data_IF_623286324335
#
_entry.id   IF_623286324335
#
_cell.length_a   1.000
_cell.length_b   1.000
_cell.length_c   1.000
_cell.angle_alpha   90.00
_cell.angle_beta   90.00
_cell.angle_gamma   90.00
#
_symmetry.space_group_name_H-M   'P 1'
#
loop_
_entity.id
_entity.type
_entity.pdbx_description
1 polymer ?
#
# COMPACT_ATOMS: atom_id res chain seq x y z
N UNK A 1 3.10 -24.59 0.91
CA UNK A 1 3.44 -23.29 0.89
C UNK A 1 3.20 -22.36 1.40
N UNK A 2 1.86 -21.78 1.20
CA UNK A 2 1.59 -21.08 1.95
C UNK A 2 2.20 -20.69 2.99
N UNK A 3 1.65 -21.12 3.82
CA UNK A 3 1.96 -21.68 4.93
C UNK A 3 3.56 -21.28 5.31
N UNK A 4 4.26 -21.70 4.45
CA UNK A 4 6.09 -21.22 4.48
C UNK A 4 6.36 -19.89 4.24
N UNK A 5 5.61 -19.18 3.32
CA UNK A 5 5.96 -18.05 3.08
C UNK A 5 5.33 -17.07 3.85
N UNK A 6 4.19 -17.55 4.47
CA UNK A 6 3.28 -16.59 5.86
C UNK A 6 4.25 -16.46 6.63
N UNK A 7 5.23 -17.90 7.42
CA UNK A 7 6.23 -17.66 7.80
C UNK A 7 7.58 -16.98 8.16
N UNK A 8 7.99 -17.12 6.95
CA UNK A 8 9.40 -16.06 6.43
C UNK A 8 8.57 -14.61 7.00
N UNK A 9 7.33 -14.10 6.20
CA UNK A 9 6.88 -13.20 6.65
C UNK A 9 7.03 -12.77 8.30
N UNK A 10 6.00 -13.66 8.86
CA UNK A 10 6.33 -13.57 10.27
C UNK A 10 7.50 -13.34 10.87
N UNK A 11 8.48 -14.20 10.55
CA UNK A 11 10.47 -14.03 11.01
C UNK A 11 10.44 -12.77 10.46
N UNK A 12 10.32 -12.03 9.25
CA UNK A 12 11.03 -10.78 8.67
C UNK A 12 10.24 -9.82 9.67
N UNK A 13 8.70 -9.60 10.04
CA UNK A 13 8.57 -8.38 10.19
C UNK A 13 8.59 -7.52 11.33
N UNK A 14 9.19 -8.61 12.37
CA UNK A 14 10.15 -7.50 13.67
C UNK A 14 11.39 -6.79 12.98
N UNK A 15 12.06 -7.10 12.24
CA UNK A 15 13.87 -6.47 12.14
C UNK A 15 13.90 -5.58 11.45
N UNK A 16 12.84 -4.54 10.88
CA UNK A 16 12.64 -3.50 10.32
C UNK A 16 12.02 -2.27 10.72
N UNK A 17 12.14 -0.89 10.89
CA UNK A 17 10.97 -0.30 10.95
C UNK A 17 10.31 -0.17 9.85
N UNK A 18 8.75 0.59 10.44
CA UNK A 18 7.75 0.91 9.58
C UNK A 18 8.07 2.08 8.65
N UNK A 19 7.71 1.72 7.26
CA UNK A 19 7.42 3.09 6.29
C UNK A 19 6.60 3.62 6.28
N UNK A 20 6.43 4.66 5.80
CA UNK A 20 5.87 5.72 5.63
C UNK A 20 4.09 5.85 6.08
N UNK A 21 3.80 5.50 4.79
CA UNK A 21 2.42 4.68 4.86
C UNK A 21 2.45 3.76 5.96
N UNK A 22 2.71 2.87 5.97
CA UNK A 22 2.63 1.90 6.70
C UNK A 22 2.28 2.58 8.13
N UNK A 23 3.22 3.44 8.76
CA UNK A 23 2.91 3.96 9.83
C UNK A 23 1.76 4.94 10.33
N UNK A 24 1.45 5.72 8.89
CA UNK A 24 0.45 6.49 8.72
C UNK A 24 -0.92 5.54 8.87
N UNK A 25 -1.11 4.37 8.22
CA UNK A 25 -2.18 3.70 8.34
C UNK A 25 -2.43 3.11 9.74
N UNK A 26 -1.41 3.04 10.29
CA UNK A 26 -1.81 1.82 12.07
C UNK A 26 -2.09 3.51 12.79
N UNK A 27 -1.47 4.30 12.43
CA UNK A 27 -2.22 5.38 13.11
C UNK A 27 -3.30 6.02 13.16
N UNK A 28 -4.53 5.54 12.32
CA UNK A 28 -5.60 5.61 11.80
C UNK A 28 -6.46 5.01 13.02
N UNK A 29 -6.00 3.25 13.62
CA UNK A 29 -5.95 3.21 14.52
C UNK A 29 -6.26 3.66 15.91
N UNK A 30 -4.98 4.81 16.49
CA UNK A 30 -5.23 5.73 17.14
C UNK A 30 -6.16 6.87 17.12
N UNK A 31 -6.15 7.49 16.25
CA UNK A 31 -7.21 8.64 15.93
C UNK A 31 -8.25 7.81 14.55
N UNK A 32 -9.01 7.11 15.38
CA UNK A 32 -10.26 6.68 14.79
C UNK A 32 -11.01 7.63 14.39
N UNK A 33 -11.56 7.26 13.06
CA UNK A 33 -12.17 8.84 12.31
C UNK A 33 -13.73 7.56 11.07
N UNK A 34 -14.32 8.14 10.90
CA UNK A 34 -14.93 7.16 9.92
C UNK A 34 -14.82 7.52 8.19
N UNK A 35 -13.98 8.58 8.20
CA UNK A 35 -12.71 8.39 7.00
C UNK A 35 -11.78 9.10 7.32
N UNK A 36 -10.77 9.47 6.30
CA UNK A 36 -9.86 10.58 6.26
C UNK A 36 -9.19 10.89 5.01
N UNK A 37 -8.30 11.99 5.28
CA UNK A 37 -7.76 12.98 4.02
C UNK A 37 -7.60 12.09 2.86
N UNK A 38 -6.80 11.19 2.65
CA UNK A 38 -6.01 10.24 2.04
C UNK A 38 -7.16 9.01 1.53
N UNK A 39 -7.29 8.69 2.56
CA UNK A 39 -7.83 7.04 2.24
C UNK A 39 -8.90 6.69 3.39
N UNK A 40 -10.40 5.93 2.99
CA UNK A 40 -11.30 5.33 3.40
C UNK A 40 -10.79 4.75 4.58
N UNK A 41 -11.63 4.55 5.53
CA UNK A 41 -11.12 4.50 7.28
C UNK A 41 -11.12 2.77 7.59
N UNK A 42 -11.27 1.63 6.43
CA UNK A 42 -11.31 0.23 6.86
C UNK A 42 -9.84 -0.31 6.90
N UNK A 43 -8.69 0.39 6.27
CA UNK A 43 -7.16 0.04 6.99
C UNK A 43 -6.80 0.56 7.81
N UNK A 44 -7.33 1.35 8.96
CA UNK A 44 -7.11 1.79 10.33
C UNK A 44 -8.36 0.72 10.99
N UNK A 45 -9.27 0.64 10.63
CA UNK A 45 -10.18 -0.09 11.57
C UNK A 45 -9.39 -1.36 11.61
N UNK A 46 -9.23 -1.74 10.51
CA UNK A 46 -8.42 -3.57 10.72
C UNK A 46 -7.47 -3.32 11.54
N UNK A 47 -6.38 -2.77 11.89
CA UNK A 47 -5.48 -2.19 12.42
C UNK A 47 -6.61 -2.38 14.44
N UNK A 48 -7.02 -1.78 14.34
CA UNK A 48 -7.78 -1.55 15.62
C UNK A 48 -7.40 -2.80 16.99
N UNK A 49 -7.85 -3.90 16.72
CA UNK A 49 -7.69 -5.37 17.16
C UNK A 49 -6.12 -5.23 17.66
N UNK A 50 -5.50 -5.46 16.76
CA UNK A 50 -3.64 -5.10 17.00
C UNK A 50 -3.31 -4.35 17.86
N UNK A 51 -3.48 -2.93 17.62
CA UNK A 51 -3.17 -1.90 18.48
C UNK A 51 -3.58 -2.03 19.43
N UNK A 52 -4.89 -2.23 19.89
CA UNK A 52 -5.31 -1.76 21.50
C UNK A 52 -5.02 -3.07 22.18
N UNK A 53 -5.35 -4.12 21.75
CA UNK A 53 -5.37 -5.72 22.30
C UNK A 53 -4.07 -6.44 22.41
N UNK A 54 -3.35 -5.84 21.63
CA UNK A 54 -1.22 -6.48 21.80
C UNK A 54 -0.36 -5.35 21.84
N UNK A 55 -0.81 -4.44 21.45
CA UNK A 55 0.01 -3.17 21.54
C UNK A 55 0.65 -2.58 20.43
N UNK A 56 1.99 -1.98 20.63
CA UNK A 56 2.63 -1.44 19.14
C UNK A 56 3.64 -1.82 19.59
N UNK A 57 4.13 -2.35 18.40
CA UNK A 57 5.49 -2.84 17.54
C UNK A 57 5.51 -3.60 15.98
N UNK A 58 6.31 -3.29 15.56
CA UNK A 58 6.48 -3.23 13.98
C UNK A 58 5.82 -4.68 13.06
N UNK A 59 5.98 -5.82 14.34
CA UNK A 59 5.38 -7.00 14.13
C UNK A 59 3.93 -7.00 13.93
N UNK A 60 3.00 -6.66 15.33
CA UNK A 60 1.82 -6.30 14.99
C UNK A 60 1.17 -5.30 13.71
N UNK A 61 1.80 -4.39 14.28
CA UNK A 61 1.34 -3.45 12.92
C UNK A 61 1.47 -4.29 11.68
N UNK A 62 2.54 -5.01 11.52
CA UNK A 62 2.03 -5.95 10.22
C UNK A 62 1.19 -7.65 10.04
N UNK A 63 1.23 -7.71 10.87
CA UNK A 63 0.20 -9.31 11.21
C UNK A 63 -0.98 -8.92 10.52
N UNK A 64 -1.67 -7.94 10.48
CA UNK A 64 -3.24 -8.17 9.71
C UNK A 64 -2.51 -8.08 7.84
N UNK A 65 -2.03 -7.43 7.33
CA UNK A 65 -1.33 -7.63 6.17
C UNK A 65 -1.16 -9.40 6.02
N UNK A 66 -0.11 -9.69 6.91
CA UNK A 66 0.36 -11.06 6.68
C UNK A 66 -0.84 -12.07 6.43
N UNK A 67 -1.79 -12.08 7.39
CA UNK A 67 -2.81 -13.17 7.38
C UNK A 67 -3.49 -12.81 6.28
N UNK A 68 -4.01 -11.24 5.99
CA UNK A 68 -4.67 -11.32 4.90
C UNK A 68 -3.93 -11.60 3.52
N UNK A 69 -2.91 -11.62 3.58
CA UNK A 69 -2.54 -11.98 2.21
C UNK A 69 -2.17 -13.53 2.29
N UNK A 70 -1.88 -14.45 3.03
CA UNK A 70 -2.42 -15.51 3.34
C UNK A 70 -3.33 -16.00 2.46
N UNK A 71 -4.56 -15.44 2.97
CA UNK A 71 -5.70 -15.85 2.60
C UNK A 71 -6.13 -15.50 1.27
N UNK A 72 -5.43 -14.57 0.62
CA UNK A 72 -5.53 -13.48 -0.93
C UNK A 72 -4.65 -14.46 -1.40
N UNK A 73 -3.87 -15.47 -0.96
CA UNK A 73 -2.97 -16.22 -1.85
C UNK A 73 -3.72 -17.54 -1.94
N UNK A 74 -4.57 -17.85 -1.31
CA UNK A 74 -5.58 -19.08 -0.96
C UNK A 74 -6.76 -18.73 -1.78
N UNK A 75 -7.28 -17.65 -1.96
CA UNK A 75 -7.82 -17.29 -3.48
C UNK A 75 -7.29 -17.16 -4.55
N UNK A 76 -5.91 -17.09 -4.81
CA UNK A 76 -5.13 -17.19 -5.95
C UNK A 76 -5.26 -18.40 -6.42
N UNK A 77 -5.18 -19.30 -5.26
CA UNK A 77 -5.12 -21.18 -5.66
C UNK A 77 -6.43 -21.48 -6.26
N UNK A 78 -7.39 -21.19 -5.55
CA UNK A 78 -8.94 -21.48 -5.56
C UNK A 78 -8.98 -20.74 -7.57
N UNK A 79 -8.75 -19.52 -7.03
CA UNK A 79 -8.89 -18.73 -8.91
C UNK A 79 -8.07 -19.90 -9.89
N UNK A 80 -6.65 -20.20 -9.52
CA UNK A 80 -6.58 -21.06 -10.82
C UNK A 80 -6.73 -22.48 -10.90
N UNK A 81 -7.23 -23.10 -9.81
CA UNK A 81 -8.06 -24.27 -9.52
C UNK A 81 -9.64 -24.67 -10.18
N UNK A 82 -9.84 -23.44 -10.35
CA UNK A 82 -11.33 -23.47 -10.59
C UNK A 82 -11.11 -23.33 -11.93
N UNK A 83 -10.00 -22.12 -12.15
CA UNK A 83 -10.06 -22.12 -14.49
C UNK A 83 -9.01 -23.71 -14.55
N UNK A 84 -8.69 -24.55 -14.34
CA UNK A 84 -7.52 -24.99 -14.63
C UNK A 84 -7.78 -26.85 -14.64
N UNK A 85 -8.52 -27.11 -13.11
CA UNK A 85 -9.04 -27.99 -12.26
C UNK A 85 -7.90 -28.86 -12.30
N UNK A 86 -6.68 -27.72 -11.62
CA UNK A 86 -5.20 -28.62 -11.92
C UNK A 86 -4.78 -28.16 -10.20
N UNK A 87 -4.57 -28.70 -9.07
CA UNK A 87 -4.11 -28.68 -8.03
C UNK A 87 -2.39 -28.22 -8.29
N UNK A 88 -1.44 -29.02 -8.98
CA UNK A 88 -0.24 -28.16 -9.27
C UNK A 88 0.05 -26.71 -10.03
N UNK A 89 -1.02 -26.96 -11.27
CA UNK A 89 -0.97 -25.71 -11.56
C UNK A 89 -0.98 -24.51 -10.55
N UNK A 90 -2.10 -24.81 -9.98
CA UNK A 90 -2.17 -23.53 -8.67
C UNK A 90 -1.31 -23.39 -7.60
N UNK A 91 -0.45 -24.58 -7.30
CA UNK A 91 0.39 -24.32 -6.54
C UNK A 91 1.95 -23.83 -7.44
N UNK A 92 1.95 -23.93 -8.60
CA UNK A 92 2.76 -22.82 -9.33
C UNK A 92 2.37 -21.42 -9.66
N UNK A 93 1.25 -20.87 -9.69
CA UNK A 93 1.03 -19.82 -9.79
C UNK A 93 0.94 -19.19 -8.18
N UNK A 94 0.67 -19.66 -7.26
CA UNK A 94 0.55 -19.24 -5.87
C UNK A 94 2.29 -19.15 -5.56
N UNK A 95 3.44 -19.92 -5.86
CA UNK A 95 4.76 -19.24 -6.13
C UNK A 95 5.33 -18.38 -6.46
N UNK A 96 4.79 -18.42 -8.05
CA UNK A 96 5.06 -17.18 -8.68
C UNK A 96 4.19 -15.91 -8.29
N UNK A 97 3.12 -15.71 -7.41
CA UNK A 97 2.32 -14.85 -7.10
C UNK A 97 3.48 -14.19 -5.48
N UNK A 98 4.15 -15.27 -4.80
CA UNK A 98 4.78 -15.20 -3.94
C UNK A 98 6.69 -14.72 -3.94
N UNK A 99 6.44 -14.68 -5.18
CA UNK A 99 8.12 -14.78 -5.58
C UNK A 99 7.80 -13.15 -6.06
N UNK A 100 6.72 -12.36 -6.48
CA UNK A 100 6.64 -10.95 -7.01
C UNK A 100 6.88 -10.18 -5.75
N UNK A 101 8.16 -9.51 -5.88
CA UNK A 101 8.34 -8.08 -4.95
C UNK A 101 7.39 -6.87 -4.66
N UNK A 102 6.78 -6.24 -5.41
CA UNK A 102 5.36 -5.61 -4.83
C UNK A 102 4.94 -6.62 -3.87
N UNK A 103 3.83 -7.42 -4.66
CA UNK A 103 2.83 -8.39 -3.45
C UNK A 103 3.59 -8.98 -2.60
N UNK A 104 4.43 -8.88 -2.59
CA UNK A 104 5.30 -8.96 -0.95
C UNK A 104 5.63 -8.10 0.44
N UNK A 105 5.57 -6.76 -0.21
CA UNK A 105 5.64 -5.53 -0.04
C UNK A 105 4.32 -5.33 0.57
N UNK A 106 2.96 -5.56 -0.30
CA UNK A 106 1.37 -5.55 0.24
C UNK A 106 1.25 -6.68 1.03
N UNK A 107 2.09 -8.04 1.02
CA UNK A 107 1.57 -9.03 2.03
C UNK A 107 2.50 -9.03 3.54
N UNK A 108 3.28 -7.81 3.67
CA UNK A 108 4.12 -7.60 4.62
C UNK A 108 3.64 -6.08 4.96
N UNK A 109 2.80 -4.84 5.16
CA UNK A 109 2.70 -3.94 5.13
C UNK A 109 1.02 -3.99 4.39
N UNK A 110 0.42 -3.57 5.62
CA UNK A 110 -1.09 -3.13 5.56
C UNK A 110 -1.59 -1.83 5.05
N UNK A 111 -1.67 -1.97 3.98
CA UNK A 111 -2.08 -0.86 2.90
C UNK A 111 -3.36 -0.77 2.61
N UNK A 112 -4.23 0.24 2.18
CA UNK A 112 -5.32 0.17 1.14
C UNK A 112 -5.44 -1.23 -0.12
N UNK A 113 -4.66 -1.04 -0.84
CA UNK A 113 -4.02 -1.97 -1.53
C UNK A 113 -4.46 -3.43 -1.08
N UNK A 114 -3.91 -3.98 -0.13
CA UNK A 114 -3.61 -5.17 0.74
C UNK A 114 -5.35 -5.97 0.76
N UNK A 115 -5.83 -4.92 1.58
CA UNK A 115 -7.32 -5.62 1.29
C UNK A 115 -7.89 -5.89 -0.17
N UNK A 116 -7.66 -4.11 -0.44
CA UNK A 116 -8.31 -4.68 -2.28
C UNK A 116 -8.14 -5.71 -3.11
N UNK A 117 -7.20 -6.47 -2.91
CA UNK A 117 -6.01 -7.80 -3.38
C UNK A 117 -6.98 -8.59 -2.79
N UNK A 118 -7.50 -8.73 -1.61
CA UNK A 118 -8.15 -9.96 -1.46
C UNK A 118 -9.94 -9.81 -1.86
N UNK A 119 -10.57 -8.82 -1.56
CA UNK A 119 -11.80 -8.62 -1.86
C UNK A 119 -12.09 -8.62 -3.79
N UNK A 120 -11.20 -8.43 -4.31
CA UNK A 120 -11.18 -8.36 -5.61
C UNK A 120 -11.47 -9.83 -6.25
N UNK A 121 -10.60 -10.85 -5.64
CA UNK A 121 -11.17 -12.59 -5.83
C UNK A 121 -12.32 -12.97 -4.93
N UNK A 122 -12.90 -12.40 -3.89
CA UNK A 122 -14.31 -12.46 -3.42
C UNK A 122 -15.06 -12.08 -4.34
N UNK A 123 -14.59 -10.70 -4.63
CA UNK A 123 -15.66 -10.87 -5.70
C UNK A 123 -15.97 -11.30 -7.45
N UNK A 124 -14.89 -11.96 -7.62
CA UNK A 124 -14.94 -12.56 -9.25
C UNK A 124 -15.73 -13.62 -8.83
N UNK A 125 -15.25 -14.28 -7.59
CA UNK A 125 -15.82 -15.55 -6.83
C UNK A 125 -17.47 -15.40 -6.65
N UNK A 126 -17.89 -14.44 -6.12
CA UNK A 126 -19.13 -13.97 -6.30
C UNK A 126 -19.80 -13.61 -7.52
N UNK A 127 -19.29 -12.98 -8.52
CA UNK A 127 -20.15 -12.30 -9.91
C UNK A 127 -20.31 -13.52 -10.60
N UNK A 128 -19.38 -14.51 -10.23
CA UNK A 128 -19.53 -15.85 -11.00
C UNK A 128 -20.17 -16.56 -10.71
N UNK A 129 -20.44 -16.82 -9.27
CA UNK A 129 -21.67 -17.46 -8.83
C UNK A 129 -23.12 -16.74 -8.67
N UNK A 130 -22.90 -15.80 -8.94
CA UNK A 130 -24.58 -14.97 -9.01
C UNK A 130 -25.29 -15.60 -10.75
N UNK A 131 -23.79 -15.69 -11.50
CA UNK A 131 -24.65 -16.37 -12.92
C UNK A 131 -24.86 -17.08 -13.08
N UNK A 132 -24.59 -18.10 -12.25
CA UNK A 132 -24.91 -19.71 -12.54
C UNK A 132 -26.42 -19.57 -11.11
N UNK A 133 -26.48 -19.23 -10.17
CA UNK A 133 -26.83 -19.78 -9.18
C UNK A 133 -28.23 -18.34 -8.59
N UNK A 134 -28.01 -17.45 -8.85
CA UNK A 134 -29.00 -16.10 -9.00
C UNK A 134 -29.08 -16.63 -7.62
N UNK A 135 -28.92 -17.07 -6.29
CA UNK A 135 -29.19 -16.82 -4.99
C UNK A 135 -29.09 -15.42 -4.04
N UNK A 136 -30.57 -14.80 -3.48
CA UNK A 136 -30.27 -13.67 -2.93
C UNK A 136 -28.79 -13.23 -1.65
N UNK A 137 -28.86 -14.67 -1.03
CA UNK A 137 -27.20 -14.14 -0.23
C UNK A 137 -26.13 -14.04 -1.02
N UNK A 138 -26.42 -14.11 -2.42
CA UNK A 138 -24.84 -14.26 -3.26
C UNK A 138 -24.91 -12.60 -3.69
N UNK A 139 -25.99 -11.63 -3.49
CA UNK A 139 -26.29 -10.41 -3.82
C UNK A 139 -26.06 -10.03 -2.39
N UNK A 140 -26.42 -10.38 -1.41
CA UNK A 140 -26.23 -9.51 -0.23
C UNK A 140 -24.53 -9.89 0.16
N UNK A 141 -23.93 -10.74 -0.10
CA UNK A 141 -22.32 -10.73 -0.48
C UNK A 141 -21.97 -9.74 -1.40
N UNK A 142 -22.69 -9.52 -2.51
CA UNK A 142 -21.80 -8.68 -3.55
C UNK A 142 -22.20 -7.34 -2.90
N UNK A 143 -23.62 -6.81 -2.04
CA UNK A 143 -23.17 -5.53 -1.46
C UNK A 143 -22.49 -5.44 -0.44
N UNK A 144 -21.87 -6.41 0.38
CA UNK A 144 -20.40 -5.91 1.51
C UNK A 144 -19.83 -6.31 0.34
N UNK A 145 -19.57 -6.92 0.02
CA UNK A 145 -18.20 -6.34 -0.66
C UNK A 145 -18.05 -5.11 -1.23
N UNK A 146 -18.96 -4.76 -1.77
CA UNK A 146 -18.82 -3.76 -2.64
C UNK A 146 -18.90 -2.27 -1.92
N UNK A 147 -19.38 -2.34 -0.66
CA UNK A 147 -19.19 -1.64 0.51
C UNK A 147 -18.08 -1.61 1.26
N UNK A 148 -17.79 -2.83 1.21
CA UNK A 148 -16.40 -2.98 2.19
C UNK A 148 -15.15 -2.32 1.35
N UNK A 149 -14.87 -2.90 -0.13
CA UNK A 149 -13.84 -1.82 -1.40
C UNK A 149 -14.22 -0.69 -0.82
N UNK A 150 -15.26 -0.11 -0.67
CA UNK A 150 -15.75 1.57 -0.66
C UNK A 150 -14.92 2.11 0.22
N UNK A 151 -14.88 1.27 1.48
CA UNK A 151 -14.27 1.38 2.77
C UNK A 151 -12.93 1.40 2.82
N UNK A 152 -12.28 0.89 1.70
CA UNK A 152 -11.22 0.23 1.82
C UNK A 152 -10.46 1.15 0.53
N UNK A 153 -10.72 1.84 -0.78
CA UNK A 153 -10.20 2.87 -1.30
C UNK A 153 -10.57 3.45 -2.28
N UNK A 154 -10.75 4.56 -2.47
CA UNK A 154 -11.63 5.10 -3.64
C UNK A 154 -11.22 4.66 -4.99
N UNK A 155 -10.59 4.67 -5.34
CA UNK A 155 -10.30 3.74 -6.40
C UNK A 155 -11.28 2.00 -7.18
N UNK A 156 -11.28 1.52 -6.12
CA UNK A 156 -12.61 0.74 -6.15
C UNK A 156 -13.33 0.35 -6.78
N UNK A 157 -14.18 1.97 -6.86
CA UNK A 157 -15.22 2.47 -7.71
C UNK A 157 -15.02 1.96 -9.06
N UNK A 158 -13.63 2.16 -9.77
CA UNK A 158 -13.68 1.68 -10.81
C UNK A 158 -13.79 0.03 -11.29
N UNK A 159 -14.05 -1.16 -10.49
CA UNK A 159 -14.53 -2.14 -10.29
C UNK A 159 -15.67 -2.30 -10.81
N UNK A 160 -16.78 -1.44 -10.76
CA UNK A 160 -17.94 -1.39 -10.69
C UNK A 160 -18.72 -1.62 -12.25
N UNK A 161 -18.17 -0.61 -13.15
CA UNK A 161 -18.40 -0.66 -14.50
C UNK A 161 -17.91 -1.78 -15.26
N UNK A 162 -17.04 -2.57 -14.99
CA UNK A 162 -16.53 -3.80 -15.52
C UNK A 162 -16.99 -4.84 -15.15
N UNK A 163 -17.73 -5.11 -13.69
CA UNK A 163 -18.52 -5.94 -13.28
C UNK A 163 -19.98 -5.73 -14.09
N UNK A 164 -20.64 -4.30 -13.83
CA UNK A 164 -21.73 -3.97 -14.99
C UNK A 164 -21.60 -4.89 -16.42
N UNK A 165 -20.06 -4.35 -17.21
CA UNK A 165 -20.08 -5.44 -18.21
C UNK A 165 -20.59 -6.36 -18.32
N UNK A 166 -19.51 -7.35 -17.44
CA UNK A 166 -19.47 -8.80 -17.17
C UNK A 166 -20.91 -9.09 -17.29
N UNK A 167 -22.25 -8.99 -16.99
CA UNK A 167 -23.27 -9.43 -17.00
C UNK A 167 -23.98 -9.27 -18.44
N UNK A 168 -23.95 -7.73 -19.00
CA UNK A 168 -24.42 -7.35 -20.46
C UNK A 168 -23.61 -8.07 -21.00
N UNK A 169 -22.36 -8.43 -21.15
CA UNK A 169 -21.57 -9.99 -22.04
C UNK A 169 -22.43 -10.96 -21.96
N UNK A 170 -22.52 -11.60 -20.44
CA UNK A 170 -23.27 -12.68 -20.43
C UNK A 170 -24.59 -12.77 -20.77
N UNK A 171 -25.50 -11.51 -21.63
CA UNK A 171 -26.59 -11.46 -21.55
C UNK A 171 -27.66 -11.76 -20.48
N UNK A 172 -27.04 -11.28 -19.43
CA UNK A 172 -27.94 -11.59 -17.80
C UNK A 172 -28.28 -10.11 -17.19
N UNK A 173 -29.11 -9.79 -18.65
CA UNK A 173 -30.15 -8.39 -17.59
C UNK A 173 -31.50 -9.04 -16.80
N UNK A 174 -31.37 -10.15 -16.72
CA UNK A 174 -32.14 -10.48 -15.52
C UNK A 174 -31.25 -10.21 -14.37
N UNK A 175 -30.17 -10.36 -14.08
CA UNK A 175 -29.27 -9.77 -12.97
C UNK A 175 -28.94 -8.56 -12.58
N UNK A 176 -29.32 -7.74 -13.69
CA UNK A 176 -28.88 -6.50 -13.66
C UNK A 176 -30.07 -5.77 -12.74
N UNK A 177 -31.28 -6.10 -13.96
CA UNK A 177 -32.74 -5.61 -12.99
C UNK A 177 -32.95 -6.22 -11.99
N UNK A 178 -32.81 -7.18 -11.48
CA UNK A 178 -33.29 -8.15 -10.23
C UNK A 178 -33.08 -6.75 -8.81
N UNK A 179 -34.38 -6.90 -8.25
CA UNK A 179 -34.64 -6.54 -7.13
C UNK A 179 -33.49 -7.21 -6.17
N UNK A 180 -32.88 -7.77 -6.03
CA UNK A 180 -31.51 -8.20 -5.51
C UNK A 180 -30.53 -7.73 -6.41
N UNK A 181 -30.35 -6.86 -6.87
CA UNK A 181 -29.22 -6.09 -7.50
C UNK A 181 -29.53 -4.64 -6.68
N UNK A 182 -30.56 -4.39 -7.03
CA UNK A 182 -30.87 -3.06 -6.11
C UNK A 182 -30.69 -3.10 -4.38
N UNK A 183 -31.08 -4.58 -4.03
CA UNK A 183 -30.46 -4.52 -2.75
C UNK A 183 -29.56 -4.48 -2.31
N UNK A 184 -28.37 -5.10 -3.20
CA UNK A 184 -26.83 -4.94 -2.90
C UNK A 184 -26.55 -3.64 -3.34
N UNK A 185 -26.79 -3.06 -4.04
CA UNK A 185 -26.44 -1.47 -4.38
C UNK A 185 -26.77 -0.87 -3.13
N UNK A 186 -28.12 -1.08 -2.51
CA UNK A 186 -28.53 -0.32 -0.96
C UNK A 186 -27.43 -1.00 -0.24
N UNK A 187 -27.51 -2.35 0.16
CA UNK A 187 -26.46 -2.58 1.38
C UNK A 187 -24.61 -1.67 0.91
N UNK A 188 -24.35 -2.03 0.03
CA UNK A 188 -22.91 -1.46 -0.53
C UNK A 188 -23.14 0.37 -0.48
N UNK A 189 -24.07 1.41 -0.79
CA UNK A 189 -24.44 2.63 0.26
C UNK A 189 -24.67 2.98 1.65
N UNK A 190 -25.29 1.79 2.07
CA UNK A 190 -25.58 2.10 3.97
C UNK A 190 -23.76 1.65 4.45
N UNK A 191 -23.22 0.81 3.40
CA UNK A 191 -21.34 0.46 4.29
C UNK A 191 -20.55 1.66 4.26
N UNK A 192 -20.70 2.14 2.66
CA UNK A 192 -19.96 3.44 2.63
C UNK A 192 -20.45 5.00 3.30
N UNK A 193 -21.94 5.12 3.61
CA UNK A 193 -22.09 6.25 4.10
C UNK A 193 -21.33 6.78 5.71
N UNK A 194 -20.55 6.15 6.49
CA UNK A 194 -19.83 6.65 7.26
C UNK A 194 -18.37 7.56 6.23
N UNK A 195 -17.72 7.04 5.27
CA UNK A 195 -16.89 8.00 3.98
C UNK A 195 -17.71 9.23 3.78
N UNK A 196 -18.95 9.23 3.47
CA UNK A 196 -20.09 9.89 2.65
C UNK A 196 -19.99 11.05 3.57
N UNK A 197 -20.65 10.35 4.97
CA UNK A 197 -20.88 11.54 6.14
C UNK A 197 -19.74 12.83 6.75
N UNK A 198 -18.09 11.86 6.42
CA UNK A 198 -16.96 12.19 7.08
C UNK A 198 -17.07 13.37 6.08
N UNK A 199 -16.82 13.10 4.85
CA UNK A 199 -16.50 14.14 3.77
C UNK A 199 -17.43 15.47 3.22
N UNK A 200 -18.49 14.88 3.77
CA UNK A 200 -19.70 15.93 3.60
C UNK A 200 -18.90 17.20 5.07
N UNK A 201 -19.16 16.71 5.95
CA UNK A 201 -18.40 17.41 7.51
C UNK A 201 -17.14 18.24 7.05
N UNK A 202 -16.31 17.56 6.45
CA UNK A 202 -15.10 17.94 5.95
C UNK A 202 -14.69 18.69 4.64
N UNK A 203 -16.24 19.02 3.81
CA UNK A 203 -15.66 20.25 2.97
C UNK A 203 -15.12 19.22 1.71
N UNK A 204 -15.26 18.34 1.69
CA UNK A 204 -14.73 17.16 0.36
C UNK A 204 -13.45 17.12 0.45
N UNK A 205 -12.76 17.31 1.45
CA UNK A 205 -11.26 17.09 1.47
C UNK A 205 -10.32 16.01 0.87
N UNK A 206 -11.08 14.76 0.96
CA UNK A 206 -10.62 13.86 0.21
C UNK A 206 -10.94 13.59 -1.14
N UNK A 207 -11.91 13.58 -1.71
CA UNK A 207 -12.05 13.77 -3.00
C UNK A 207 -11.20 14.68 -4.06
N UNK A 208 -10.95 16.11 -3.55
CA UNK A 208 -9.67 17.15 -3.78
C UNK A 208 -8.61 17.13 -3.53
N UNK A 209 -8.37 15.87 -2.43
CA UNK A 209 -6.86 15.29 -2.31
C UNK A 209 -7.10 14.48 -3.49
N UNK A 210 -7.48 13.47 -3.82
CA UNK A 210 -7.70 12.42 -5.09
C UNK A 210 -7.79 13.01 -6.02
N UNK A 211 -8.49 13.75 -6.63
CA UNK A 211 -8.41 14.35 -8.03
C UNK A 211 -7.06 15.11 -8.21
N UNK A 212 -6.40 15.67 -7.42
CA UNK A 212 -4.98 16.38 -7.16
C UNK A 212 -4.05 15.43 -7.89
N UNK A 213 -4.09 13.77 -7.15
CA UNK A 213 -3.25 12.76 -7.59
C UNK A 213 -3.78 12.54 -9.04
N UNK A 214 -5.08 12.50 -9.28
CA UNK A 214 -5.03 12.17 -10.74
C UNK A 214 -5.05 13.26 -11.72
N UNK A 215 -5.24 14.30 -11.43
CA UNK A 215 -5.55 15.11 -12.71
C UNK A 215 -4.65 16.47 -11.94
N UNK A 216 -2.98 16.39 -11.17
CA UNK A 216 -2.98 17.23 -10.42
C UNK A 216 -1.62 18.35 -11.32
N UNK A 217 -1.53 18.12 -12.96
CA UNK A 217 -1.76 18.77 -13.82
C UNK A 217 -2.04 18.47 -15.16
N UNK A 218 -2.26 19.62 -15.63
CA UNK A 218 -3.30 19.39 -16.45
C UNK A 218 -1.87 19.58 -18.34
N UNK A 219 -0.53 19.48 -18.02
CA UNK A 219 0.35 19.35 -18.70
C UNK A 219 0.68 17.28 -18.92
N UNK A 220 -0.10 16.95 -20.34
CA UNK A 220 0.74 15.55 -20.14
C UNK A 220 2.34 15.72 -20.60
N UNK A 221 2.65 14.48 -19.33
CA UNK A 221 4.43 14.11 -19.92
C UNK A 221 4.47 12.76 -20.13
N UNK A 222 5.15 11.94 -21.32
CA UNK A 222 5.63 11.02 -21.66
C UNK A 222 6.68 10.52 -20.88
N UNK A 223 7.14 11.04 -20.25
CA UNK A 223 8.55 11.04 -19.18
C UNK A 223 7.82 10.32 -17.52
N UNK A 224 7.35 10.97 -17.52
CA UNK A 224 5.79 10.23 -16.33
C UNK A 224 5.54 9.05 -16.54
N UNK A 225 4.85 9.05 -17.72
CA UNK A 225 4.39 7.61 -18.20
C UNK A 225 5.76 6.74 -18.08
N UNK A 226 6.80 6.79 -18.76
CA UNK A 226 7.59 5.68 -19.17
C UNK A 226 8.48 5.70 -17.38
N UNK A 227 8.17 6.94 -16.67
CA UNK A 227 9.14 6.45 -15.44
C UNK A 227 7.98 5.23 -14.30
N UNK A 228 6.86 5.52 -14.53
CA UNK A 228 5.87 4.95 -13.78
C UNK A 228 6.00 3.35 -14.10
N UNK A 229 6.15 3.25 -15.58
CA UNK A 229 5.84 1.67 -16.00
C UNK A 229 7.64 1.42 -15.93
N UNK A 230 8.55 2.03 -16.08
CA UNK A 230 10.07 1.54 -15.11
C UNK A 230 9.36 1.20 -13.61
N UNK A 231 9.29 1.70 -13.11
CA UNK A 231 8.84 1.74 -11.79
C UNK A 231 8.19 0.55 -11.06
N UNK A 232 7.07 0.23 -12.35
CA UNK A 232 6.41 -1.00 -11.92
C UNK A 232 7.30 -2.23 -12.61
N UNK A 233 7.93 -2.07 -13.61
CA UNK A 233 9.06 -3.24 -14.13
C UNK A 233 9.74 -3.54 -13.11
N UNK A 234 10.81 -2.75 -12.26
CA UNK A 234 11.51 -2.88 -11.86
C UNK A 234 10.75 -3.45 -10.01
N UNK A 235 9.63 -3.22 -9.59
CA UNK A 235 8.86 -2.90 -8.72
C UNK A 235 8.29 -4.59 -8.38
N UNK A 236 7.70 -5.50 -9.57
CA UNK A 236 6.97 -6.34 -10.04
C UNK A 236 8.31 -7.36 -9.97
N UNK A 237 9.15 -7.34 -10.15
CA UNK A 237 10.72 -7.91 -11.09
C UNK A 237 10.39 -8.35 -12.64
N UNK A 238 11.14 -7.58 -13.24
CA UNK A 238 10.69 -7.73 -14.89
C UNK A 238 10.50 -8.68 -15.61
N UNK A 239 10.88 -10.35 -15.13
CA UNK A 239 10.13 -11.42 -15.58
C UNK A 239 9.25 -11.50 -14.81
N UNK A 240 8.66 -11.41 -13.70
CA UNK A 240 6.99 -11.79 -13.73
C UNK A 240 6.13 -10.65 -14.36
N UNK A 241 6.91 -9.24 -14.26
CA UNK A 241 6.66 -8.36 -15.51
C UNK A 241 6.00 -8.64 -16.60
N UNK A 242 6.49 -9.51 -17.52
CA UNK A 242 6.85 -9.88 -18.82
C UNK A 242 5.10 -11.23 -18.70
N UNK A 243 5.59 -11.96 -17.24
CA UNK A 243 4.79 -13.31 -17.04
C UNK A 243 3.08 -12.51 -16.78
N UNK A 244 2.96 -11.59 -16.64
CA UNK A 244 2.03 -11.29 -15.96
C UNK A 244 1.28 -10.41 -17.29
N UNK A 245 1.54 -9.66 -17.99
CA UNK A 245 1.26 -9.16 -19.82
C UNK A 245 1.10 -10.18 -20.74
N UNK A 246 2.23 -11.52 -20.43
CA UNK A 246 1.53 -12.61 -21.04
C UNK A 246 0.52 -13.22 -20.81
N UNK A 247 -0.01 -13.37 -19.58
CA UNK A 247 -0.65 -14.04 -19.15
C UNK A 247 -2.15 -13.24 -19.63
N UNK A 248 -2.31 -11.63 -19.79
CA UNK A 248 -3.42 -10.82 -19.80
C UNK A 248 -3.73 -11.22 -21.40
N UNK A 249 -2.71 -11.08 -22.13
CA UNK A 249 -3.10 -10.89 -23.54
C UNK A 249 -3.26 -12.76 -23.98
N UNK A 250 -2.49 -13.68 -23.55
CA UNK A 250 -2.79 -15.02 -23.86
C UNK A 250 -4.58 -15.24 -23.51
N UNK A 251 -5.29 -14.46 -22.49
CA UNK A 251 -6.89 -14.83 -22.02
C UNK A 251 -7.43 -13.75 -22.56
N UNK A 252 -7.33 -12.93 -23.28
CA UNK A 252 -8.07 -11.68 -23.51
C UNK A 252 -9.35 -11.52 -24.31
N UNK A 253 -9.37 -13.00 -25.19
CA UNK A 253 -10.27 -13.47 -25.80
C UNK A 253 -11.36 -14.55 -25.63
N UNK A 254 -11.04 -14.72 -23.79
CA UNK A 254 -11.57 -15.99 -23.39
C UNK A 254 -13.05 -15.97 -23.39
N UNK A 255 -13.71 -17.01 -22.78
CA UNK A 255 -14.81 -17.29 -22.79
C UNK A 255 -15.04 -17.89 -21.11
N UNK A 256 -14.10 -18.18 -20.47
CA UNK A 256 -14.33 -18.54 -18.98
C UNK A 256 -14.38 -17.56 -18.24
N UNK A 257 -15.39 -18.09 -17.38
CA UNK A 257 -15.98 -16.16 -16.67
C UNK A 257 -14.82 -15.74 -15.50
N UNK A 258 -14.50 -16.71 -15.15
CA UNK A 258 -13.10 -16.43 -13.94
C UNK A 258 -12.49 -15.37 -14.58
N UNK A 259 -11.73 -15.91 -15.52
CA UNK A 259 -10.60 -14.93 -16.73
C UNK A 259 -11.46 -13.80 -17.13
N UNK A 260 -12.35 -13.85 -17.81
CA UNK A 260 -12.95 -12.95 -18.19
C UNK A 260 -13.36 -11.69 -17.17
N UNK A 261 -13.73 -11.86 -16.61
CA UNK A 261 -13.81 -11.04 -15.10
C UNK A 261 -12.35 -10.72 -15.03
N UNK A 262 -11.63 -11.51 -14.66
CA UNK A 262 -9.71 -11.29 -14.43
C UNK A 262 -9.37 -9.97 -15.47
N UNK A 263 -9.92 -10.34 -16.71
CA UNK A 263 -9.94 -9.34 -18.43
C UNK A 263 -10.07 -8.21 -17.60
N UNK A 264 -11.09 -7.71 -17.32
CA UNK A 264 -12.24 -6.60 -17.15
C UNK A 264 -11.79 -5.97 -15.80
N UNK A 265 -11.86 -6.69 -14.88
CA UNK A 265 -10.96 -5.94 -13.45
C UNK A 265 -9.44 -5.32 -13.92
N UNK A 266 -8.48 -6.14 -13.89
CA UNK A 266 -7.57 -5.63 -14.16
C UNK A 266 -7.09 -4.75 -15.40
N UNK A 267 -7.64 -4.89 -16.01
CA UNK A 267 -7.66 -4.20 -17.80
C UNK A 267 -7.97 -3.00 -16.99
N UNK A 268 -8.98 -2.53 -16.57
CA UNK A 268 -9.73 -1.34 -16.26
C UNK A 268 -9.11 -0.77 -15.92
N UNK A 269 -7.91 -1.42 -14.59
CA UNK A 269 -7.41 -1.12 -13.16
C UNK A 269 -5.99 -0.55 -13.87
N UNK A 270 -5.12 -1.35 -14.65
CA UNK A 270 -4.14 -1.07 -15.74
C UNK A 270 -4.56 0.13 -16.30
N UNK A 271 -5.26 0.10 -17.21
CA UNK A 271 -5.58 0.97 -18.24
C UNK A 271 -5.66 2.16 -17.48
N UNK A 272 -6.90 2.43 -16.59
CA UNK A 272 -6.84 3.93 -15.64
C UNK A 272 -5.43 4.20 -14.98
N UNK A 273 -4.26 3.56 -14.51
CA UNK A 273 -3.64 4.00 -14.16
C UNK A 273 -1.97 3.98 -15.40
N UNK A 274 -2.33 3.33 -16.25
CA UNK A 274 -1.50 4.18 -17.40
C UNK A 274 -2.17 5.32 -18.00
N UNK A 275 -3.10 5.56 -18.30
CA UNK A 275 -3.83 6.87 -18.44
C UNK A 275 -3.14 8.01 -17.50
N UNK A 276 -3.55 7.75 -16.21
CA UNK A 276 -3.24 9.00 -15.39
C UNK A 276 -1.98 9.29 -15.45
N UNK A 277 -0.83 8.24 -15.71
CA UNK A 277 0.57 8.03 -15.44
C UNK A 277 1.26 9.49 -16.59
N UNK A 278 0.47 9.83 -17.51
CA UNK A 278 0.44 10.58 -17.67
C UNK A 278 0.59 12.54 -18.05
N UNK A 279 -0.53 12.23 -16.92
CA UNK A 279 -0.46 13.79 -15.84
C UNK A 279 -0.04 13.77 -14.67
N UNK A 280 -0.17 12.57 -13.52
CA UNK A 280 0.31 12.26 -12.73
C UNK A 280 1.25 11.29 -12.29
N UNK A 281 2.45 11.25 -11.61
CA UNK A 281 3.51 10.00 -11.29
C UNK A 281 2.27 9.12 -10.16
N UNK A 282 2.11 7.55 -10.95
CA UNK A 282 1.67 6.76 -10.54
C UNK A 282 2.76 6.01 -9.79
N UNK A 283 2.27 5.58 -8.59
CA UNK A 283 2.64 4.46 -7.94
C UNK A 283 2.60 2.83 -7.56
N UNK A 284 3.84 2.35 -8.09
CA UNK A 284 3.74 0.81 -8.14
C UNK A 284 2.87 0.08 -7.76
N UNK A 285 2.68 0.34 -7.06
CA UNK A 285 1.31 -1.40 -6.03
C UNK A 285 0.06 -0.15 -6.58
N UNK A 286 0.05 0.90 -6.90
CA UNK A 286 -1.87 1.27 -7.41
C UNK A 286 -1.80 0.16 -8.39
N UNK A 287 -1.43 -0.32 -9.15
CA UNK A 287 -2.00 -1.53 -10.55
C UNK A 287 -1.75 -2.85 -9.88
N UNK A 288 -1.86 -3.05 -8.39
CA UNK A 288 -1.50 -4.23 -8.24
C UNK A 288 -2.52 -5.63 -8.35
N UNK A 289 -3.88 -4.93 -8.52
CA UNK A 289 -4.87 -6.16 -8.96
C UNK A 289 -4.62 -6.74 -10.80
N UNK A 290 -4.23 -5.71 -11.07
CA UNK A 290 -3.54 -6.18 -12.68
C UNK A 290 -2.51 -7.69 -12.25
N UNK A 291 -1.68 -7.38 -11.86
CA UNK A 291 -0.32 -8.04 -11.39
C UNK A 291 -0.97 -9.36 -10.35
N UNK A 292 -1.81 -9.26 -9.23
CA UNK A 292 -2.36 -10.47 -8.68
C UNK A 292 -2.88 -11.74 -9.74
N UNK A 293 -3.66 -10.57 -10.46
CA UNK A 293 -4.15 -11.59 -11.21
C UNK A 293 -4.14 -12.79 -12.49
N UNK A 294 -2.64 -11.73 -13.07
CA UNK A 294 -2.27 -11.99 -14.37
C UNK A 294 -0.47 -12.23 -14.06
N UNK A 295 -0.38 -12.75 -12.99
CA UNK A 295 0.84 -13.54 -12.57
C UNK A 295 0.58 -15.15 -12.61
N UNK A 296 -0.44 -15.47 -11.87
CA UNK A 296 -0.77 -16.50 -11.85
C UNK A 296 -1.31 -16.91 -13.43
N UNK A 297 -1.88 -16.13 -13.99
CA UNK A 297 -2.66 -16.58 -15.42
C UNK A 297 -1.39 -16.34 -16.57
N UNK A 298 -0.79 -15.94 -16.32
CA UNK A 298 0.72 -16.36 -17.20
C UNK A 298 1.68 -17.56 -17.04
N UNK A 299 1.54 -17.76 -15.76
CA UNK A 299 2.55 -19.19 -14.80
C UNK A 299 1.75 -19.93 -15.26
N UNK A 300 0.77 -20.36 -15.27
CA UNK A 300 -0.21 -21.60 -15.91
C UNK A 300 -0.02 -21.81 -16.84
N UNK A 301 -0.09 -20.63 -17.76
CA UNK A 301 0.40 -20.68 -19.26
C UNK A 301 1.62 -21.44 -19.60
N UNK A 302 2.08 -21.02 -19.30
CA UNK A 302 3.79 -21.02 -19.46
C UNK A 302 4.43 -22.62 -18.76
N UNK A 303 3.57 -23.09 -17.77
CA UNK A 303 4.03 -24.28 -17.15
C UNK A 303 3.01 -25.30 -18.66
N UNK A 304 2.18 -25.05 -18.72
CA UNK A 304 1.72 -25.80 -20.14
C UNK A 304 2.47 -25.78 -21.29
N UNK A 305 2.59 -24.96 -21.58
CA UNK A 305 3.29 -24.30 -22.54
C UNK A 305 4.04 -25.46 -23.77
N UNK A 306 3.80 -25.86 -24.76
CA UNK A 306 4.36 -27.02 -25.24
C UNK A 306 5.80 -26.71 -25.67
N UNK A 307 6.24 -25.38 -26.15
CA UNK A 307 7.73 -24.97 -25.88
C UNK A 307 8.23 -24.93 -24.95
N UNK A 308 9.65 -25.21 -25.33
CA UNK A 308 10.65 -25.99 -24.33
C UNK A 308 11.31 -24.36 -23.38
N UNK A 309 11.56 -23.64 -24.43
CA UNK A 309 11.94 -22.28 -23.83
C UNK A 309 10.97 -21.63 -23.32
N UNK A 310 9.48 -21.76 -23.28
CA UNK A 310 8.58 -21.17 -22.38
C UNK A 310 8.83 -21.74 -21.05
N UNK A 311 8.86 -22.80 -20.84
CA UNK A 311 8.37 -23.72 -19.71
C UNK A 311 10.08 -23.11 -18.72
N UNK A 312 11.24 -23.28 -19.80
CA UNK A 312 12.48 -22.81 -19.16
C UNK A 312 12.77 -21.62 -18.77
N UNK A 313 12.12 -20.45 -19.31
CA UNK A 313 11.94 -19.21 -19.02
C UNK A 313 11.16 -18.75 -17.35
N UNK A 314 10.23 -19.39 -17.82
CA UNK A 314 9.32 -19.57 -16.00
C UNK A 314 9.70 -19.95 -14.78
N UNK A 315 10.39 -21.19 -14.91
CA UNK A 315 11.74 -21.47 -14.22
C UNK A 315 12.48 -21.07 -14.00
N UNK A 316 13.28 -20.01 -15.06
CA UNK A 316 14.50 -19.66 -14.25
C UNK A 316 13.76 -17.63 -13.98
N UNK A 317 12.57 -17.88 -13.99
CA UNK A 317 11.76 -16.55 -13.35
C UNK A 317 11.52 -16.57 -12.09
N UNK A 318 11.16 -17.68 -11.56
CA UNK A 318 10.70 -17.93 -10.22
C UNK A 318 11.83 -18.25 -9.82
N UNK A 319 12.90 -18.83 -10.21
CA UNK A 319 14.37 -19.05 -9.32
C UNK A 319 15.25 -18.20 -8.82
N UNK A 320 15.35 -17.09 -10.07
CA UNK A 320 15.68 -15.69 -10.00
C UNK A 320 15.13 -15.15 -8.73
N UNK A 321 13.60 -15.14 -8.99
CA UNK A 321 13.23 -13.89 -7.97
C UNK A 321 13.43 -14.79 -6.34
N UNK A 322 13.01 -16.22 -6.51
CA UNK A 322 13.22 -16.51 -5.01
C UNK A 322 14.65 -16.06 -4.19
N UNK A 323 15.87 -15.84 -5.49
CA UNK A 323 17.13 -15.81 -4.89
C UNK A 323 17.03 -13.97 -4.24
N UNK A 324 16.75 -13.22 -5.03
CA UNK A 324 16.31 -11.76 -5.12
C UNK A 324 15.53 -11.64 -3.90
N UNK A 325 14.47 -12.36 -3.36
CA UNK A 325 13.93 -12.27 -2.75
C UNK A 325 14.56 -12.64 -1.18
N UNK A 326 15.04 -13.77 -1.31
CA UNK A 326 16.10 -14.34 -0.07
C UNK A 326 16.91 -13.32 0.18
N UNK A 327 17.46 -12.76 -1.14
CA UNK A 327 18.44 -11.51 -0.42
C UNK A 327 18.52 -10.52 0.33
N UNK A 328 16.70 -10.17 -0.38
CA UNK A 328 15.99 -9.02 0.30
C UNK A 328 16.14 -9.48 1.42
N UNK A 329 15.17 -10.38 1.96
CA UNK A 329 14.78 -10.27 3.36
C UNK A 329 15.94 -10.56 4.35
N UNK A 330 17.35 -11.24 3.55
CA UNK A 330 18.19 -11.32 4.59
C UNK A 330 18.95 -10.25 4.64
N UNK A 331 18.63 -9.30 3.67
CA UNK A 331 19.49 -8.02 3.86
C UNK A 331 18.93 -7.30 4.65
N UNK A 332 17.46 -6.60 4.42
CA UNK A 332 16.81 -5.32 4.96
C UNK A 332 16.98 -5.72 6.29
N UNK A 333 17.29 -6.88 7.12
CA UNK A 333 17.48 -6.80 8.85
C UNK A 333 18.80 -6.12 9.26
N UNK A 334 20.06 -5.73 7.95
CA UNK A 334 21.34 -5.63 8.19
C UNK A 334 21.71 -4.23 7.24
N UNK A 335 21.15 -2.99 7.82
CA UNK A 335 21.39 -1.77 6.75
C UNK A 335 23.38 -1.65 6.17
N UNK A 336 24.12 -2.10 6.26
CA UNK A 336 24.83 -2.25 6.14
C UNK A 336 25.41 -3.33 4.90
N UNK A 337 24.63 -4.74 4.97
CA UNK A 337 24.81 -5.44 4.03
C UNK A 337 23.87 -5.18 2.82
N UNK A 338 22.52 -3.89 3.02
CA UNK A 338 21.52 -4.24 1.99
C UNK A 338 22.64 -2.61 1.17
N UNK A 339 23.50 -1.49 2.27
CA UNK A 339 24.29 -0.44 1.48
C UNK A 339 25.03 -0.95 0.85
N UNK A 340 25.88 -1.81 0.70
CA UNK A 340 27.15 -2.86 0.12
C UNK A 340 25.89 -3.41 -1.28
N UNK A 341 25.09 -4.21 -0.92
CA UNK A 341 24.28 -4.74 -2.58
C UNK A 341 23.79 -3.92 -3.18
N UNK A 342 23.51 -3.25 -2.85
CA UNK A 342 22.89 -1.87 -3.60
C UNK A 342 23.98 -1.07 -4.36
N UNK A 343 25.11 -0.92 -3.57
CA UNK A 343 26.19 -0.08 -3.92
C UNK A 343 26.98 -0.65 -5.24
N UNK A 344 26.81 -2.25 -5.43
CA UNK A 344 27.02 -2.95 -6.82
C UNK A 344 26.68 -2.19 -7.70
N UNK A 345 25.66 -1.61 -7.39
CA UNK A 345 24.64 -1.24 -9.31
C UNK A 345 24.41 -0.05 -9.26
N UNK A 346 24.85 0.70 -7.76
CA UNK A 346 24.49 2.28 -7.95
C UNK A 346 25.97 2.61 -6.88
N UNK A 347 26.36 3.70 -7.38
CA UNK A 347 27.72 4.46 -6.71
C UNK A 347 26.52 4.64 -5.52
N UNK A 348 26.53 4.66 -4.46
CA UNK A 348 25.36 5.54 -3.24
C UNK A 348 26.50 5.39 -2.56
N UNK A 349 26.55 7.21 -1.87
CA UNK A 349 27.72 8.03 -1.03
C UNK A 349 27.18 7.03 0.46
N UNK A 350 28.20 6.53 1.29
CA UNK A 350 27.87 5.62 2.82
C UNK A 350 26.79 6.04 3.49
N UNK A 351 26.53 6.77 3.41
CA UNK A 351 25.34 7.93 4.00
C UNK A 351 23.61 8.31 2.86
N UNK A 352 23.68 7.50 1.92
CA UNK A 352 22.19 7.76 1.22
C UNK A 352 22.18 5.99 1.03
N UNK A 353 21.71 5.31 1.76
CA UNK A 353 20.94 4.18 2.00
C UNK A 353 19.89 3.92 1.67
N UNK A 354 19.54 3.64 0.40
CA UNK A 354 18.03 2.97 -0.07
C UNK A 354 17.07 2.81 0.72
N UNK A 355 17.53 2.34 1.82
CA UNK A 355 16.67 1.80 2.92
C UNK A 355 16.68 2.60 4.69
N UNK A 356 17.12 3.83 4.89
CA UNK A 356 16.97 4.57 5.39
C UNK A 356 15.56 5.12 5.94
N UNK A 357 14.87 5.33 4.88
CA UNK A 357 13.32 5.16 5.40
C UNK A 357 12.29 4.34 6.53
N UNK A 358 13.30 2.97 6.57
CA UNK A 358 12.96 2.12 7.03
C UNK A 358 13.95 1.72 8.60
N UNK A 359 14.76 2.04 8.68
CA UNK A 359 15.80 2.64 9.81
C UNK A 359 15.56 3.64 10.67
N UNK A 360 16.29 3.77 12.07
CA UNK A 360 16.57 4.87 13.01
C UNK A 360 15.72 5.45 13.51
N UNK A 361 14.18 5.38 13.32
CA UNK A 361 13.18 6.12 13.82
C UNK A 361 12.71 5.86 15.54
N UNK A 362 12.66 4.34 15.91
CA UNK A 362 12.67 4.05 17.26
C UNK A 362 13.99 5.14 18.27
N UNK A 363 14.74 4.98 17.29
CA UNK A 363 16.28 6.25 17.80
C UNK A 363 15.92 7.58 18.02
N UNK A 364 15.51 8.00 17.06
CA UNK A 364 14.88 9.66 16.79
C UNK A 364 13.78 9.81 17.93
N UNK A 365 12.76 9.10 17.98
CA UNK A 365 11.74 8.77 19.48
C UNK A 365 12.42 8.92 20.63
N UNK A 366 13.17 8.46 20.61
CA UNK A 366 14.21 8.17 21.75
C UNK A 366 14.97 9.24 22.32
N UNK A 367 15.71 9.80 21.35
CA UNK A 367 16.44 11.09 21.94
C UNK A 367 15.55 12.27 21.67
N UNK A 368 14.87 12.55 20.97
CA UNK A 368 13.74 13.37 20.87
C UNK A 368 13.22 14.39 22.77
N UNK A 369 12.84 12.41 23.13
CA UNK A 369 11.72 12.03 24.67
C UNK A 369 13.07 12.67 25.54
N UNK A 370 14.28 12.38 25.72
CA UNK A 370 15.78 13.02 26.43
C UNK A 370 15.63 14.07 26.46
N UNK A 371 15.17 15.16 25.33
CA UNK A 371 15.61 16.21 24.85
C UNK A 371 14.53 17.34 25.38
N UNK A 372 13.30 16.93 24.94
CA UNK A 372 11.73 17.55 25.23
C UNK A 372 11.23 17.98 26.66
N UNK A 373 11.56 17.19 27.71
CA UNK A 373 11.49 17.43 29.13
C UNK A 373 10.03 18.23 29.44
N UNK A 374 9.06 17.55 28.83
CA UNK A 374 7.22 18.36 28.63
C UNK A 374 7.15 18.97 27.45
N UNK A 375 7.92 19.71 26.56
CA UNK A 375 7.82 20.42 25.55
C UNK A 375 7.36 19.23 23.84
N UNK A 376 6.79 19.75 22.93
CA UNK A 376 6.38 18.86 21.84
C UNK A 376 7.78 18.99 20.75
N UNK A 377 7.95 18.15 19.95
CA UNK A 377 8.58 17.91 19.04
C UNK A 377 7.42 17.99 17.62
N UNK A 378 8.57 18.98 16.76
CA UNK A 378 8.28 19.10 15.22
C UNK A 378 9.01 18.57 14.10
N UNK A 379 8.26 18.26 13.04
CA UNK A 379 8.36 17.72 11.50
C UNK A 379 7.74 18.03 10.61
N UNK A 380 8.63 17.74 9.56
CA UNK A 380 7.44 17.47 8.11
C UNK A 380 6.58 16.41 7.75
N UNK A 381 5.91 16.26 6.81
CA UNK A 381 4.73 14.98 6.61
C UNK A 381 5.51 13.74 6.43
N UNK A 382 6.41 13.82 5.58
CA UNK A 382 7.41 12.75 5.48
C UNK A 382 8.49 11.85 6.67
N UNK A 383 8.32 12.66 7.84
CA UNK A 383 8.71 12.03 9.05
C UNK A 383 7.46 11.90 10.00
N UNK A 384 6.60 12.77 9.66
CA UNK A 384 5.49 12.79 11.07
C UNK A 384 4.68 11.84 11.41
N UNK A 385 4.55 10.92 10.12
CA UNK A 385 3.75 9.41 10.83
C UNK A 385 4.38 8.45 11.56
N UNK A 386 5.63 8.26 11.09
CA UNK A 386 6.89 7.91 11.84
C UNK A 386 7.34 8.01 13.24
N UNK A 387 7.49 9.58 13.23
CA UNK A 387 7.59 10.24 14.52
C UNK A 387 6.89 9.98 15.54
N UNK A 388 5.85 10.35 15.16
CA UNK A 388 4.03 9.93 16.01
C UNK A 388 4.09 9.04 16.22
N UNK A 389 4.00 7.77 15.72
CA UNK A 389 3.96 6.23 15.77
C UNK A 389 5.35 5.99 16.83
N UNK A 390 6.47 5.59 16.94
CA UNK A 390 7.55 5.67 17.55
C UNK A 390 7.46 6.11 18.85
N UNK A 391 7.25 7.90 19.26
CA UNK A 391 6.91 8.53 20.30
C UNK A 391 5.36 7.75 20.93
N UNK A 392 4.63 7.12 20.47
CA UNK A 392 3.55 6.58 21.45
C UNK A 392 4.15 6.04 22.54
N UNK A 393 5.19 5.28 22.53
CA UNK A 393 5.58 4.92 24.23
C UNK A 393 5.79 5.84 25.15
N UNK A 394 6.58 7.51 24.61
CA UNK A 394 6.73 8.35 25.63
C UNK A 394 5.81 9.28 25.82
N UNK A 395 4.63 9.34 25.04
CA UNK A 395 3.60 10.21 25.30
C UNK A 395 3.85 11.65 24.81
N UNK A 396 4.88 11.82 23.95
CA UNK A 396 5.06 13.05 23.51
C UNK A 396 4.25 13.51 22.24
N UNK A 397 3.76 14.48 22.03
CA UNK A 397 3.40 15.32 21.19
C UNK A 397 4.45 16.06 19.86
N UNK A 398 3.60 15.29 18.90
CA UNK A 398 4.53 15.95 17.30
C UNK A 398 3.57 16.29 16.51
N UNK A 399 4.08 17.70 16.07
CA UNK A 399 3.73 18.48 15.25
C UNK A 399 3.82 18.26 14.01
N UNK A 400 3.01 18.06 12.79
CA UNK A 400 3.79 18.15 11.72
C UNK A 400 3.61 19.56 10.75
N UNK A 401 4.40 20.19 10.71
CA UNK A 401 4.61 21.87 10.38
C UNK A 401 5.10 21.65 8.37
N UNK A 402 4.10 22.00 7.65
CA UNK A 402 4.49 22.11 6.19
C UNK A 402 3.24 23.12 5.48
N UNK A 403 3.41 23.28 4.42
CA UNK A 403 2.72 24.07 3.36
C UNK A 403 1.27 23.04 2.65
N UNK A 404 1.54 21.80 3.58
CA UNK A 404 0.08 20.92 3.02
C UNK A 404 -0.70 20.76 3.47
N UNK A 405 -1.96 20.63 2.75
CA UNK A 405 -3.39 20.23 3.80
C UNK A 405 -3.28 18.82 3.72
N UNK A 406 -3.07 18.03 5.10
CA UNK A 406 -3.22 16.56 4.88
C UNK A 406 -4.47 16.29 5.93
N UNK A 407 -3.81 14.76 6.36
CA UNK A 407 -4.58 14.14 7.62
C UNK A 407 -4.39 14.99 8.71
N UNK A 408 -2.51 15.30 9.15
CA UNK A 408 -2.08 15.87 10.25
C UNK A 408 -2.90 17.23 10.59
N UNK A 409 -3.54 17.89 9.50
CA UNK A 409 -4.19 19.00 9.89
C UNK A 409 -5.02 18.65 10.55
N UNK A 410 -5.98 17.72 10.00
CA UNK A 410 -7.05 17.19 11.11
C UNK A 410 -7.37 16.48 12.62
N UNK A 411 -6.19 16.23 12.45
CA UNK A 411 -5.59 15.40 14.08
C UNK A 411 -5.37 16.25 14.85
N UNK A 412 -4.17 17.25 14.53
CA UNK A 412 -3.69 18.44 14.92
C UNK A 412 -4.75 19.46 15.19
N UNK A 413 -5.57 19.45 16.70
CA UNK A 413 -6.42 20.24 16.98
C UNK A 413 -6.45 20.87 17.09
N UNK A 414 -4.83 21.44 18.26
CA UNK A 414 -4.43 22.56 18.78
C UNK A 414 -3.05 23.13 17.62
N UNK A 415 -3.30 24.30 17.80
CA UNK A 415 -2.23 25.40 17.40
C UNK A 415 -0.74 25.16 18.19
N UNK A 416 0.45 25.08 17.32
CA UNK A 416 1.32 24.88 18.20
C UNK A 416 1.91 25.80 18.91
N UNK A 417 1.22 27.88 18.07
CA UNK A 417 1.79 28.39 18.43
C UNK A 417 1.88 29.52 19.71
N UNK A 418 3.29 29.55 19.78
CA UNK A 418 3.45 29.77 21.60
C UNK A 418 4.50 28.74 22.50
N UNK A 419 4.29 27.79 21.53
CA UNK A 419 4.97 26.79 22.03
C UNK A 419 6.50 26.49 21.84
N UNK A 420 7.53 26.34 22.78
CA UNK A 420 8.70 25.52 22.23
C UNK A 420 8.35 24.26 21.44
N UNK A 421 9.21 24.23 20.58
CA UNK A 421 9.10 23.00 19.85
C UNK A 421 10.51 22.98 18.88
N UNK A 422 10.69 21.40 19.19
CA UNK A 422 12.13 20.77 19.44
C UNK A 422 11.65 19.94 17.59
N UNK A 423 12.54 20.88 16.48
CA UNK A 423 12.40 20.09 14.93
C UNK A 423 13.62 19.21 14.52
N UNK A 424 13.04 18.15 13.99
CA UNK A 424 13.34 16.75 13.88
C UNK A 424 13.78 16.75 12.85
N UNK A 425 15.08 16.87 11.82
CA UNK A 425 15.54 16.93 10.44
C UNK A 425 16.67 16.12 10.55
N UNK A 426 16.34 15.34 9.30
CA UNK A 426 17.39 14.43 9.08
C UNK A 426 17.93 14.42 7.75
N UNK A 427 19.07 14.52 7.05
CA UNK A 427 19.34 14.71 5.44
C UNK A 427 18.97 14.74 4.82
N UNK A 428 17.85 13.82 4.77
CA UNK A 428 16.68 13.61 3.09
C UNK A 428 15.79 14.74 3.61
N UNK A 429 15.26 14.78 5.03
CA UNK A 429 14.04 15.12 5.30
C UNK A 429 14.18 16.87 6.06
N UNK A 430 15.45 17.49 5.41
CA UNK A 430 15.60 18.57 6.38
C UNK A 430 14.20 19.33 6.12
N UNK A 431 13.86 19.94 7.17
CA UNK A 431 12.97 21.41 7.12
C UNK A 431 13.76 22.47 7.50
N UNK A 432 13.53 23.14 6.85
CA UNK A 432 14.59 24.58 6.64
C UNK A 432 13.54 25.51 7.70
N UNK A 433 13.77 25.56 9.03
CA UNK A 433 13.45 26.30 9.87
C UNK A 433 13.26 27.55 9.48
N UNK A 434 14.09 28.03 9.30
CA UNK A 434 13.69 29.59 8.68
C UNK A 434 13.13 29.95 7.24
N UNK A 435 13.24 28.96 6.67
CA UNK A 435 12.20 28.95 5.77
C UNK A 435 10.65 28.73 5.88
N UNK A 436 10.46 27.82 6.93
CA UNK A 436 9.32 27.35 7.14
C UNK A 436 8.17 27.53 8.14
N UNK A 437 9.26 28.33 9.50
CA UNK A 437 8.92 28.76 10.43
C UNK A 437 9.18 29.97 11.24
N UNK A 438 8.22 30.67 12.06
CA UNK A 438 8.37 31.97 12.49
C UNK A 438 8.97 31.02 13.91
N UNK A 439 9.63 31.48 14.64
CA UNK A 439 10.48 31.50 16.12
C UNK A 439 11.13 32.63 16.56
N UNK A 440 10.69 33.44 18.00
CA UNK A 440 11.48 34.08 18.09
C UNK A 440 12.95 33.80 18.57
N UNK A 441 13.54 32.34 18.48
CA UNK A 441 14.81 32.43 18.76
C UNK A 441 14.90 30.93 18.23
N UNK A 442 16.40 30.29 17.29
CA UNK A 442 16.86 29.08 17.25
C UNK A 442 17.64 28.70 17.18
N UNK A 443 17.72 27.78 18.33
CA UNK A 443 18.77 27.36 19.06
C UNK A 443 19.03 25.80 18.38
N UNK A 444 20.22 25.35 18.08
CA UNK A 444 21.00 24.25 17.34
C UNK A 444 20.64 23.30 18.89
N UNK A 445 20.79 22.27 19.09
CA UNK A 445 21.15 21.48 20.27
C UNK A 445 22.29 20.01 19.05
N UNK A 446 22.46 20.38 18.43
CA UNK A 446 23.22 19.29 17.57
C UNK A 446 23.10 18.17 16.74
N UNK A 447 24.02 17.44 16.33
CA UNK A 447 23.79 16.28 15.68
C UNK A 447 23.69 14.94 16.16
N UNK A 448 23.19 13.69 15.82
CA UNK A 448 23.03 12.67 16.57
C UNK A 448 23.00 11.93 15.27
N UNK A 449 24.55 11.00 15.17
CA UNK A 449 24.28 9.68 13.67
C UNK A 449 23.35 8.71 14.46
N UNK A 450 22.61 8.13 13.93
CA UNK A 450 21.94 6.97 13.84
C UNK A 450 22.23 5.64 13.77
N UNK A 451 22.73 5.20 14.45
CA UNK A 451 23.22 3.82 14.11
C UNK A 451 23.01 2.64 14.65
N UNK A 452 22.69 1.66 13.51
CA UNK A 452 21.66 0.10 13.36
C UNK A 452 22.65 -0.53 13.32
N UNK A 453 22.79 -1.37 14.42
CA UNK A 453 23.50 -2.77 14.25
C UNK A 453 25.02 -2.63 13.43
N UNK A 454 25.59 -1.48 13.90
CA UNK A 454 26.82 -1.22 14.11
C UNK A 454 27.23 -0.68 12.79
N UNK A 455 25.72 -0.09 11.76
CA UNK A 455 26.16 0.70 10.77
C UNK A 455 25.17 1.96 11.06
N UNK A 456 25.67 3.31 10.72
CA UNK A 456 25.24 4.76 10.24
C UNK A 456 24.26 4.66 9.49
N UNK A 457 23.05 4.97 9.91
CA UNK A 457 22.05 5.00 8.83
C UNK A 457 21.37 6.02 8.25
N UNK A 458 21.34 7.36 8.96
CA UNK A 458 21.48 8.86 8.68
C UNK A 458 21.80 9.46 9.91
N UNK A 459 21.74 11.43 9.83
CA UNK A 459 21.85 11.79 11.27
C UNK A 459 20.53 12.57 11.48
N UNK A 460 20.22 12.87 12.53
CA UNK A 460 19.50 13.48 13.44
C UNK A 460 19.72 14.92 13.46
N UNK A 461 19.30 15.89 13.22
CA UNK A 461 19.63 17.21 14.25
C UNK A 461 18.53 17.79 13.94
N UNK A 462 18.84 18.22 15.55
CA UNK A 462 17.58 18.90 17.07
C UNK A 462 18.14 20.14 16.66
N UNK A 463 17.20 20.83 16.54
CA UNK A 463 16.76 22.25 16.61
C UNK A 463 15.71 22.81 17.29
N UNK A 464 15.97 23.78 18.79
CA UNK A 464 14.78 24.27 18.93
C UNK A 464 14.38 25.37 18.67
N UNK A 465 13.11 25.44 18.17
CA UNK A 465 11.99 26.95 17.91
C UNK A 465 11.63 27.06 19.35
N UNK A 466 12.01 28.29 19.73
CA UNK A 466 11.76 29.04 21.31
C UNK A 466 10.18 29.63 20.52
N UNK A 467 9.25 29.80 21.74
CA UNK A 467 7.90 30.43 20.81
C UNK A 467 7.68 30.57 20.06
N UNK A 468 7.30 29.29 18.93
CA UNK A 468 6.90 29.33 17.60
C UNK A 468 5.71 30.90 17.21
N UNK A 469 5.83 30.89 16.18
CA UNK A 469 4.84 31.89 15.90
C UNK A 469 4.22 31.56 14.37
N UNK A 470 4.08 30.63 13.79
CA UNK A 470 3.27 30.35 12.79
C UNK A 470 4.06 29.62 11.77
N UNK A 471 3.46 29.20 10.60
CA UNK A 471 4.33 29.06 9.40
C UNK A 471 4.33 30.19 8.99
N UNK A 472 5.66 30.41 7.55
CA UNK A 472 5.57 31.44 6.92
C UNK A 472 4.90 31.10 5.66
N UNK A 473 4.69 32.61 5.42
CA UNK A 473 3.89 31.74 3.83
C UNK A 473 4.82 31.01 2.37
#
# INVERSE_FOLDING_TARGET
MIGLFTLIRLIVAPFFGLGVDEAHYVLYAKYLDLSYVDHPPLVGWVHVPFFYLLGTNEFLARLPAILIFAVTSYCAYLFVLKVTQSMQLSLWAVLALNCSFMLNVLGLMLLPDSLLLLFVFLLIFTAEKITREKRPLDFILLGILLGLMGLTKYTSVLLVPPLIIFFVLKKRHDIIFSPYMVLAAFIALILITPVIYWNVTHNFISFSYQSSHVFGSLATSFSRFFESLAAQFGAYNPLLFIIAFYGFFKVLRTRDDYLRLAVLFGGTILLFFLLTSFYERTLPHWPAVFYLLFIPVGTYNLVTAREKWKRNYLHFSIGLSLILMTIAYCAVPFPKTCTKLVGIFYRIPDYKSPFRDIYGFPEIARKADELLKNNSSATNWTMGSRTMYYSLPYKNEVFVIDNRKDQFDVWQKNSPIGYDLLFLNTYFHNLNIEKYARCERVEDVGKTDLILRKAKVDTVEFVWCRNYGGAKP
#
